data_IF_565106108998
#
_entry.id   IF_565106108998
#
_cell.length_a   1.000
_cell.length_b   1.000
_cell.length_c   1.000
_cell.angle_alpha   90.00
_cell.angle_beta   90.00
_cell.angle_gamma   90.00
#
_symmetry.space_group_name_H-M   'P 1'
#
loop_
_entity.id
_entity.type
_entity.pdbx_description
1 polymer ?
#
# COMPACT_ATOMS: atom_id res chain seq x y z
N UNK A 1 7.63 -9.80 -11.53
CA UNK A 1 7.15 -8.55 -10.84
C UNK A 1 5.62 -7.94 -10.64
N UNK A 2 4.99 -8.17 -11.63
CA UNK A 2 3.25 -7.21 -12.02
C UNK A 2 2.69 -8.32 -10.33
N UNK A 3 2.85 -9.33 -10.58
CA UNK A 3 2.39 -10.05 -9.11
C UNK A 3 3.09 -9.95 -7.94
N UNK A 4 3.89 -9.12 -7.85
CA UNK A 4 4.45 -9.06 -6.66
C UNK A 4 4.05 -7.65 -6.20
N UNK A 5 4.06 -6.48 -7.20
CA UNK A 5 3.48 -5.10 -7.35
C UNK A 5 1.80 -5.33 -6.49
N UNK A 6 0.89 -6.19 -7.25
CA UNK A 6 -0.33 -6.22 -6.78
C UNK A 6 -0.27 -6.98 -5.25
N UNK A 7 0.38 -7.78 -4.92
CA UNK A 7 0.55 -8.14 -3.68
C UNK A 7 0.72 -6.83 -2.40
N UNK A 8 1.67 -6.29 -3.00
CA UNK A 8 2.28 -5.31 -2.20
C UNK A 8 1.08 -4.32 -2.16
N UNK A 9 0.54 -3.69 -3.23
CA UNK A 9 -0.98 -3.01 -3.43
C UNK A 9 -1.66 -3.31 -2.48
N UNK A 10 -2.06 -4.71 -2.24
CA UNK A 10 -3.36 -5.76 -1.55
C UNK A 10 -2.79 -5.48 0.04
N UNK A 11 -1.41 -5.39 0.48
CA UNK A 11 -1.13 -5.43 1.86
C UNK A 11 -1.42 -3.77 2.03
N UNK A 12 -0.72 -3.25 0.83
CA UNK A 12 -1.01 -1.50 1.36
C UNK A 12 -2.65 -0.75 1.67
N UNK A 13 -3.48 -1.30 0.92
CA UNK A 13 -4.64 -1.74 0.81
C UNK A 13 -5.43 -1.48 2.20
N UNK A 14 -4.83 -3.19 2.99
CA UNK A 14 -5.24 -3.61 4.47
C UNK A 14 -4.75 -2.92 5.44
N UNK A 15 -3.35 -2.34 5.08
CA UNK A 15 -2.55 -1.46 6.30
C UNK A 15 -3.01 -0.14 5.83
N UNK A 16 -3.74 0.25 4.58
CA UNK A 16 -4.17 1.62 4.75
C UNK A 16 -6.04 1.75 5.49
N UNK A 17 -6.73 0.08 5.52
CA UNK A 17 -7.76 0.33 6.28
C UNK A 17 -7.95 0.40 7.68
N UNK A 18 -6.70 -0.39 8.14
CA UNK A 18 -6.31 -0.42 9.52
C UNK A 18 -6.23 1.00 10.21
N UNK A 19 -4.65 1.93 9.25
CA UNK A 19 -4.74 3.07 9.64
C UNK A 19 -6.10 4.17 9.16
N UNK A 20 -7.08 3.81 8.77
CA UNK A 20 -8.38 4.80 8.56
C UNK A 20 -9.43 4.54 9.74
N UNK A 21 -8.89 3.08 10.74
CA UNK A 21 -10.23 2.74 11.28
C UNK A 21 -9.14 3.61 12.67
N UNK A 22 -8.36 3.56 12.52
CA UNK A 22 -7.26 3.41 14.33
C UNK A 22 -6.49 4.56 14.39
N UNK A 23 -5.93 4.69 13.42
CA UNK A 23 -5.22 6.65 13.06
C UNK A 23 -6.04 7.87 13.45
N UNK A 24 -5.04 8.99 13.04
CA UNK A 24 -6.00 10.27 13.14
C UNK A 24 -6.96 10.15 12.27
N UNK A 25 -8.15 11.05 11.53
CA UNK A 25 -8.90 11.26 10.84
C UNK A 25 -7.80 11.83 9.89
N UNK A 26 -8.10 11.31 8.49
CA UNK A 26 -7.18 11.40 7.09
C UNK A 26 -6.36 10.33 7.00
N UNK A 27 -5.84 9.72 8.22
CA UNK A 27 -4.95 8.82 7.99
C UNK A 27 -4.87 7.29 7.43
N UNK A 28 -3.81 6.67 6.93
CA UNK A 28 -4.64 5.64 5.93
C UNK A 28 -5.64 6.43 4.02
N UNK A 29 -5.72 7.25 4.32
CA UNK A 29 -6.73 7.33 3.11
C UNK A 29 -5.58 7.44 1.43
N UNK A 30 -4.72 9.11 1.94
CA UNK A 30 -3.84 8.69 0.66
C UNK A 30 -3.52 7.62 -0.07
N UNK A 31 -3.00 6.19 1.03
CA UNK A 31 -2.41 4.91 1.05
C UNK A 31 -3.23 4.61 0.06
N UNK A 32 -4.76 4.24 0.63
CA UNK A 32 -5.67 3.77 -0.03
C UNK A 32 -6.00 4.32 -2.05
N UNK A 33 -5.96 5.64 -1.80
CA UNK A 33 -5.67 6.63 -3.16
C UNK A 33 -4.89 6.13 -4.22
N UNK A 34 -3.85 5.65 -3.49
CA UNK A 34 -2.75 5.32 -4.68
C UNK A 34 -2.72 3.82 -4.52
N UNK A 35 -2.81 2.77 -3.75
CA UNK A 35 -2.85 1.46 -4.24
C UNK A 35 -4.06 1.14 -4.68
N UNK A 36 -5.30 1.27 -4.23
CA UNK A 36 -6.22 0.70 -5.59
C UNK A 36 -5.67 0.99 -6.96
N UNK A 37 -5.60 2.16 -7.44
CA UNK A 37 -5.22 2.23 -9.13
C UNK A 37 -4.17 1.41 -9.17
N UNK A 38 -2.84 1.19 -8.63
CA UNK A 38 -2.14 0.35 -8.62
C UNK A 38 -2.50 -1.14 -8.58
N UNK A 39 -3.31 -1.21 -7.96
CA UNK A 39 -3.84 -2.74 -7.77
C UNK A 39 -4.69 -2.89 -9.05
N UNK A 40 -5.88 -2.35 -9.18
CA UNK A 40 -6.47 -2.29 -11.02
C UNK A 40 -5.47 -2.41 -11.61
N UNK A 41 -4.43 -1.46 -11.87
CA UNK A 41 -3.81 -1.95 -13.22
C UNK A 41 -2.92 -2.75 -13.13
N UNK A 42 -2.24 -3.79 -11.78
CA UNK A 42 -1.79 -4.67 -11.97
C UNK A 42 -2.42 -5.72 -12.30
N UNK A 43 -3.53 -5.94 -11.96
CA UNK A 43 -4.71 -7.44 -12.25
C UNK A 43 -5.15 -6.98 -13.68
N UNK A 44 -5.15 -5.36 -14.79
CA UNK A 44 -5.43 -5.49 -16.03
C UNK A 44 -4.06 -5.84 -16.63
N UNK A 45 -3.00 -5.82 -16.28
CA UNK A 45 -1.71 -6.39 -17.01
C UNK A 45 -1.54 -7.83 -16.94
N UNK A 46 -2.10 -8.27 -15.47
CA UNK A 46 -1.93 -9.88 -14.86
C UNK A 46 -2.96 -10.20 -16.21
N UNK A 47 -4.14 -9.97 -16.05
CA UNK A 47 -5.42 -10.37 -17.01
C UNK A 47 -4.95 -10.37 -18.42
N UNK A 48 -3.95 -9.08 -19.55
CA UNK A 48 -3.81 -8.97 -20.55
C UNK A 48 -2.77 -9.92 -21.05
N UNK A 49 -1.56 -10.29 -19.73
CA UNK A 49 -0.79 -10.96 -19.76
C UNK A 49 -0.67 -12.56 -20.20
N UNK A 50 -2.05 -12.96 -19.42
CA UNK A 50 -2.91 -14.26 -19.38
C UNK A 50 -3.41 -14.43 -20.63
N UNK A 51 -4.59 -13.67 -21.19
CA UNK A 51 -5.37 -13.71 -22.41
C UNK A 51 -4.61 -14.38 -23.31
N UNK A 52 -2.88 -14.21 -23.58
CA UNK A 52 -2.18 -14.82 -24.88
C UNK A 52 -2.00 -13.81 -25.85
N UNK A 53 -1.55 -12.75 -25.49
CA UNK A 53 -1.44 -11.41 -26.57
C UNK A 53 0.08 -11.70 -26.33
N UNK A 54 1.31 -12.58 -25.33
CA UNK A 54 2.32 -12.99 -25.88
C UNK A 54 2.53 -14.23 -26.98
N UNK A 55 3.07 -12.87 -27.78
CA UNK A 55 3.69 -13.21 -28.85
C UNK A 55 4.97 -13.90 -28.98
N UNK A 56 5.25 -14.98 -29.53
CA UNK A 56 6.58 -15.74 -28.91
C UNK A 56 7.68 -14.87 -29.90
N UNK A 57 8.06 -13.60 -29.06
CA UNK A 57 9.67 -13.27 -29.98
C UNK A 57 10.32 -13.91 -29.77
N UNK A 58 10.93 -14.34 -31.08
CA UNK A 58 12.62 -15.07 -31.00
C UNK A 58 13.33 -13.66 -31.33
N UNK A 59 14.39 -13.62 -30.28
CA UNK A 59 15.55 -12.98 -30.29
C UNK A 59 16.58 -13.07 -31.60
N UNK A 60 16.80 -11.93 -32.55
CA UNK A 60 18.29 -12.17 -33.07
C UNK A 60 19.27 -12.91 -33.03
N UNK A 61 19.62 -12.54 -31.82
CA UNK A 61 20.93 -13.03 -31.09
C UNK A 61 20.87 -14.71 -31.21
N UNK A 62 19.71 -15.22 -30.66
CA UNK A 62 19.20 -16.82 -30.56
C UNK A 62 19.47 -17.18 -31.88
N UNK A 63 18.50 -16.52 -33.17
CA UNK A 63 18.94 -17.06 -34.30
C UNK A 63 20.24 -16.68 -35.04
N UNK A 64 20.89 -15.74 -35.15
CA UNK A 64 22.26 -15.70 -35.23
C UNK A 64 23.29 -16.56 -34.78
N UNK A 65 23.28 -17.42 -33.24
CA UNK A 65 23.74 -18.34 -32.66
C UNK A 65 23.37 -19.54 -33.07
N UNK A 66 22.25 -19.99 -33.39
CA UNK A 66 21.36 -20.96 -34.01
C UNK A 66 22.10 -21.58 -35.57
N UNK A 67 22.50 -20.21 -36.69
CA UNK A 67 22.92 -20.60 -37.48
C UNK A 67 24.38 -20.47 -37.70
N UNK A 68 24.90 -19.57 -36.47
CA UNK A 68 26.57 -20.35 -36.61
C UNK A 68 26.90 -21.53 -36.22
N UNK A 69 25.88 -22.41 -35.18
CA UNK A 69 26.13 -23.65 -34.98
C UNK A 69 25.58 -24.50 -35.66
N UNK A 70 25.36 -24.42 -37.05
CA UNK A 70 24.45 -25.08 -38.27
C UNK A 70 23.53 -25.61 -38.10
N UNK A 71 22.51 -25.33 -37.28
CA UNK A 71 21.00 -25.73 -36.45
C UNK A 71 19.58 -24.89 -37.43
N UNK A 72 19.85 -24.78 -38.69
CA UNK A 72 18.94 -24.81 -39.89
C UNK A 72 18.44 -25.86 -40.01
N UNK A 73 17.05 -25.53 -40.52
CA UNK A 73 16.01 -26.82 -41.48
C UNK A 73 15.08 -25.79 -42.26
N UNK A 74 14.35 -26.57 -42.79
CA UNK A 74 13.30 -26.11 -43.52
C UNK A 74 11.78 -26.32 -43.04
N UNK A 75 11.16 -25.40 -43.13
CA UNK A 75 9.89 -25.56 -42.48
C UNK A 75 8.47 -25.21 -43.46
N UNK A 76 7.80 -26.48 -43.57
CA UNK A 76 6.52 -26.48 -44.62
C UNK A 76 5.24 -25.73 -43.75
N UNK A 77 4.93 -24.68 -44.51
CA UNK A 77 3.31 -24.58 -43.26
C UNK A 77 2.11 -25.21 -44.27
N UNK A 78 1.89 -26.32 -43.07
CA UNK A 78 0.76 -26.33 -43.16
C UNK A 78 -0.94 -26.04 -43.08
N UNK A 79 -1.19 -25.18 -42.33
CA UNK A 79 -1.79 -24.14 -42.09
C UNK A 79 -1.80 -22.94 -41.32
N UNK A 80 -2.33 -22.39 -41.28
CA UNK A 80 -2.63 -20.42 -40.59
C UNK A 80 -4.25 -20.10 -40.81
N UNK A 81 -3.92 -19.80 -39.10
CA UNK A 81 -5.37 -19.21 -38.45
C UNK A 81 -4.96 -18.06 -38.23
N UNK A 82 -5.95 -16.96 -38.21
CA UNK A 82 -5.94 -15.73 -37.63
C UNK A 82 -6.70 -15.95 -36.35
N UNK A 83 -5.95 -15.38 -35.08
CA UNK A 83 -6.44 -15.67 -33.90
C UNK A 83 -7.56 -14.68 -33.41
N UNK A 84 -8.00 -13.72 -34.29
CA UNK A 84 -9.29 -12.91 -34.02
C UNK A 84 -8.27 -11.17 -33.34
N UNK A 85 -6.90 -11.50 -32.97
CA UNK A 85 -6.25 -10.42 -32.03
C UNK A 85 -5.22 -9.87 -32.78
N UNK A 86 -5.34 -8.45 -33.16
CA UNK A 86 -3.99 -7.66 -33.74
C UNK A 86 -2.69 -6.98 -32.62
N UNK A 87 -2.23 -6.76 -32.82
CA UNK A 87 -0.97 -5.86 -32.29
C UNK A 87 -0.46 -4.92 -33.32
N UNK A 88 -0.70 -4.06 -33.04
CA UNK A 88 0.11 -2.33 -34.04
C UNK A 88 -0.11 -2.61 -35.02
N UNK A 89 -1.69 -3.20 -36.01
CA UNK A 89 -2.75 -3.05 -36.99
C UNK A 89 -1.71 -4.48 -37.62
N UNK A 90 -1.24 -5.09 -37.13
CA UNK A 90 -0.49 -6.38 -37.49
C UNK A 90 -1.33 -7.81 -36.78
N UNK A 91 -1.62 -9.16 -37.73
CA UNK A 91 -3.00 -9.97 -37.08
C UNK A 91 -1.63 -10.83 -36.15
N UNK A 92 -2.46 -10.88 -35.16
CA UNK A 92 -1.47 -12.85 -34.63
C UNK A 92 -2.16 -13.68 -35.41
N UNK A 93 -0.92 -14.60 -35.13
CA UNK A 93 -1.72 -15.85 -36.70
C UNK A 93 -1.15 -16.87 -35.46
N UNK A 94 -1.88 -18.40 -35.64
CA UNK A 94 -1.45 -19.36 -35.19
C UNK A 94 -1.10 -20.27 -36.25
N UNK A 95 0.08 -20.80 -36.66
CA UNK A 95 0.58 -21.39 -37.98
C UNK A 95 0.94 -22.91 -37.55
N UNK A 96 0.29 -24.11 -37.74
CA UNK A 96 0.84 -25.33 -38.04
C UNK A 96 2.16 -25.44 -39.43
N UNK A 97 3.07 -26.32 -38.66
CA UNK A 97 4.51 -26.36 -39.15
C UNK A 97 4.97 -27.69 -39.20
N UNK A 98 5.68 -28.85 -39.98
CA UNK A 98 6.44 -29.25 -40.32
C UNK A 98 8.01 -28.94 -40.67
N UNK A 99 8.99 -29.13 -39.65
CA UNK A 99 10.06 -29.08 -39.43
C UNK A 99 10.71 -30.01 -40.08
N UNK A 100 11.43 -30.02 -41.19
CA UNK A 100 12.83 -30.92 -41.10
C UNK A 100 14.21 -30.22 -41.14
N UNK A 101 14.44 -30.20 -40.12
CA UNK A 101 16.10 -30.39 -39.20
C UNK A 101 16.82 -30.36 -40.38
N UNK A 102 18.16 -29.87 -40.18
CA UNK A 102 19.43 -30.71 -41.46
C UNK A 102 20.19 -31.23 -40.47
N UNK A 103 19.84 -31.74 -39.10
CA UNK A 103 20.39 -32.47 -38.59
C UNK A 103 19.45 -32.74 -37.13
N UNK A 104 18.63 -34.64 -37.57
CA UNK A 104 17.85 -34.66 -36.10
C UNK A 104 16.29 -34.89 -37.50
N UNK A 105 15.53 -35.82 -36.43
CA UNK A 105 13.88 -36.01 -36.71
C UNK A 105 13.19 -34.52 -37.17
N UNK A 106 12.58 -35.35 -38.62
CA UNK A 106 11.06 -34.19 -38.51
C UNK A 106 10.44 -34.32 -37.57
N UNK A 107 9.43 -33.02 -37.15
CA UNK A 107 8.32 -32.84 -35.91
C UNK A 107 7.14 -31.95 -36.64
N UNK A 108 6.17 -32.00 -35.91
CA UNK A 108 4.94 -30.99 -35.77
C UNK A 108 5.24 -30.19 -34.79
N UNK A 109 4.78 -28.76 -35.04
CA UNK A 109 4.64 -27.87 -34.31
C UNK A 109 3.29 -26.59 -34.03
N UNK A 110 2.95 -25.99 -33.32
CA UNK A 110 2.00 -24.58 -34.08
C UNK A 110 2.58 -23.58 -33.30
N UNK A 111 2.85 -22.22 -34.05
CA UNK A 111 3.51 -21.70 -33.62
C UNK A 111 2.76 -20.20 -33.65
N UNK A 112 2.58 -19.64 -32.35
CA UNK A 112 1.76 -18.24 -32.29
C UNK A 112 2.82 -17.10 -32.72
N UNK A 113 2.52 -16.32 -33.37
CA UNK A 113 3.51 -14.97 -33.66
C UNK A 113 2.43 -13.88 -34.10
N UNK A 114 3.43 -12.78 -34.39
CA UNK A 114 2.15 -11.64 -35.02
C UNK A 114 3.05 -11.82 -36.14
N UNK A 115 2.17 -11.62 -37.30
CA UNK A 115 2.90 -11.64 -38.78
C UNK A 115 2.99 -10.24 -39.53
N UNK A 116 3.70 -9.31 -40.27
CA UNK A 116 3.34 -8.30 -40.82
C UNK A 116 2.66 -8.54 -41.94
N UNK A 117 1.63 -7.63 -42.43
CA UNK A 117 0.86 -7.55 -43.39
C UNK A 117 1.24 -8.32 -44.62
N UNK A 118 2.37 -7.47 -44.79
CA UNK A 118 2.87 -7.86 -46.34
C UNK A 118 3.66 -9.16 -46.24
N UNK A 119 3.80 -10.24 -45.31
CA UNK A 119 4.21 -10.73 -45.24
C UNK A 119 3.48 -12.27 -45.06
N UNK A 120 2.06 -12.14 -44.42
CA UNK A 120 0.39 -12.62 -44.55
C UNK A 120 0.58 -13.27 -45.93
N UNK A 121 0.76 -13.05 -47.17
CA UNK A 121 1.11 -13.65 -48.75
C UNK A 121 2.19 -14.99 -48.85
N UNK A 122 3.13 -14.58 -48.24
CA UNK A 122 4.06 -15.65 -48.02
C UNK A 122 3.63 -16.69 -47.19
N UNK A 123 3.17 -17.05 -46.00
CA UNK A 123 2.55 -17.84 -45.53
C UNK A 123 1.68 -18.61 -45.59
N UNK A 124 1.49 -19.06 -47.07
CA UNK A 124 0.83 -20.19 -47.72
C UNK A 124 0.61 -21.47 -47.18
N UNK A 125 -0.53 -22.55 -47.17
CA UNK A 125 -0.55 -23.82 -46.80
C UNK A 125 0.77 -24.62 -47.98
N UNK A 126 1.55 -25.07 -47.33
CA UNK A 126 2.62 -25.92 -48.38
C UNK A 126 3.74 -25.14 -48.78
N UNK A 127 3.68 -23.54 -48.39
CA UNK A 127 5.10 -23.04 -49.19
C UNK A 127 6.39 -23.74 -47.97
N UNK A 128 7.07 -23.66 -48.18
CA UNK A 128 8.45 -24.17 -47.28
C UNK A 128 9.46 -22.85 -47.32
N UNK A 129 9.38 -22.64 -46.45
CA UNK A 129 10.51 -21.49 -45.62
C UNK A 129 11.92 -21.88 -44.76
N UNK A 130 13.09 -21.32 -44.57
CA UNK A 130 13.94 -21.82 -44.04
C UNK A 130 14.07 -21.17 -42.79
N UNK A 131 14.33 -22.15 -41.85
CA UNK A 131 14.16 -21.59 -40.07
C UNK A 131 14.93 -22.19 -39.67
N UNK A 132 15.42 -21.49 -38.25
CA UNK A 132 17.07 -21.61 -37.24
C UNK A 132 16.13 -21.89 -36.64
N UNK A 133 16.51 -22.93 -35.97
CA UNK A 133 16.03 -24.20 -35.06
C UNK A 133 16.89 -23.65 -33.42
N UNK A 134 16.25 -23.35 -32.48
CA UNK A 134 17.25 -21.84 -31.10
C UNK A 134 17.67 -23.27 -30.23
N UNK A 135 16.87 -24.19 -30.13
CA UNK A 135 17.17 -26.03 -29.12
C UNK A 135 17.24 -26.70 -29.68
N UNK A 136 18.54 -27.21 -30.09
CA UNK A 136 18.98 -28.66 -30.60
C UNK A 136 17.56 -29.96 -30.06
N UNK A 137 16.73 -30.81 -30.87
CA UNK A 137 15.73 -31.04 -30.63
C UNK A 137 14.67 -30.64 -29.76
N UNK A 138 14.50 -29.28 -30.17
CA UNK A 138 13.38 -28.43 -29.34
C UNK A 138 12.00 -28.05 -30.58
N UNK A 139 11.42 -27.97 -30.17
CA UNK A 139 10.24 -27.13 -31.22
C UNK A 139 10.46 -25.41 -31.35
N UNK A 140 11.35 -24.81 -30.91
CA UNK A 140 11.36 -23.70 -30.48
C UNK A 140 12.14 -23.42 -32.00
N UNK A 141 11.88 -22.37 -32.96
CA UNK A 141 12.43 -22.13 -34.19
C UNK A 141 11.96 -21.26 -34.53
N UNK A 142 12.67 -20.29 -35.90
CA UNK A 142 12.44 -18.94 -36.10
C UNK A 142 12.64 -18.88 -37.86
N UNK A 143 11.92 -18.24 -38.35
CA UNK A 143 12.29 -17.81 -39.69
C UNK A 143 13.34 -17.33 -40.34
N UNK A 144 14.34 -17.65 -41.40
CA UNK A 144 15.08 -16.43 -41.15
C UNK A 144 15.53 -16.52 -42.93
N UNK A 145 14.40 -15.77 -44.07
CA UNK A 145 14.31 -15.77 -45.22
C UNK A 145 14.82 -14.60 -45.60
N UNK A 146 15.64 -15.25 -46.57
CA UNK A 146 16.88 -14.36 -47.47
C UNK A 146 18.13 -14.42 -46.33
N UNK A 147 18.39 -14.93 -45.31
CA UNK A 147 19.68 -15.00 -44.52
C UNK A 147 20.29 -15.96 -44.93
N UNK A 148 20.08 -16.93 -45.44
CA UNK A 148 20.32 -18.47 -45.75
C UNK A 148 20.18 -18.80 -47.22
N UNK A 149 21.72 -19.12 -48.38
CA UNK A 149 21.95 -19.86 -49.21
C UNK A 149 20.99 -20.60 -49.56
N UNK A 150 20.14 -20.68 -50.77
CA UNK A 150 19.58 -22.14 -51.24
C UNK A 150 20.26 -22.90 -51.50
N UNK A 151 21.53 -23.22 -51.62
CA UNK A 151 22.43 -24.28 -51.41
C UNK A 151 22.60 -24.50 -50.05
N UNK A 152 22.57 -24.23 -49.11
CA UNK A 152 21.97 -24.45 -47.66
C UNK A 152 21.42 -25.45 -47.29
N UNK A 153 19.92 -25.49 -47.98
CA UNK A 153 19.39 -26.02 -47.36
C UNK A 153 18.42 -27.30 -48.40
N UNK A 154 19.60 -27.34 -49.30
CA UNK A 154 18.95 -28.44 -50.50
C UNK A 154 19.35 -29.99 -49.87
N UNK A 155 18.04 -30.51 -51.01
CA UNK A 155 18.27 -31.85 -50.70
C UNK A 155 17.43 -32.40 -49.09
N UNK A 156 16.76 -31.14 -48.24
CA UNK A 156 15.85 -31.57 -47.07
C UNK A 156 14.42 -31.67 -47.97
N UNK A 157 14.27 -32.79 -47.98
CA UNK A 157 12.97 -32.91 -48.03
C UNK A 157 11.81 -33.16 -46.63
N UNK A 158 10.70 -32.49 -46.91
CA UNK A 158 9.52 -32.15 -45.52
C UNK A 158 8.50 -33.25 -46.17
N UNK A 159 8.61 -33.98 -44.63
CA UNK A 159 7.99 -35.64 -44.60
C UNK A 159 6.25 -34.76 -44.80
N UNK A 160 5.20 -35.36 -45.45
CA UNK A 160 3.97 -35.05 -45.48
C UNK A 160 2.81 -34.49 -44.31
N UNK A 161 2.09 -34.00 -43.65
CA UNK A 161 2.04 -33.72 -42.68
C UNK A 161 0.89 -34.62 -41.96
N UNK A 162 0.92 -34.62 -40.55
CA UNK A 162 0.24 -36.09 -39.57
C UNK A 162 1.52 -37.43 -39.63
N UNK A 163 2.45 -37.19 -40.64
CA UNK A 163 3.40 -38.45 -40.54
C UNK A 163 4.65 -38.43 -39.22
N UNK A 164 4.40 -37.61 -39.15
CA UNK A 164 5.68 -36.49 -37.87
C UNK A 164 5.30 -36.70 -37.02
N UNK A 165 5.72 -36.66 -36.10
CA UNK A 165 5.31 -36.09 -33.62
C UNK A 165 4.91 -35.11 -33.54
N UNK A 166 3.90 -34.46 -33.37
CA UNK A 166 3.60 -33.40 -32.75
C UNK A 166 4.18 -33.06 -30.99
N UNK A 167 5.74 -32.26 -31.72
CA UNK A 167 6.03 -31.55 -30.10
C UNK A 167 5.45 -29.98 -29.50
N UNK A 168 4.74 -29.89 -28.68
CA UNK A 168 4.41 -28.28 -28.31
C UNK A 168 5.71 -27.36 -27.57
N UNK A 169 5.32 -26.48 -27.90
CA UNK A 169 6.19 -25.36 -27.25
C UNK A 169 6.04 -25.01 -25.93
N UNK A 170 7.13 -25.17 -24.94
CA UNK A 170 7.38 -25.39 -23.61
C UNK A 170 6.91 -23.71 -22.61
N UNK A 171 5.77 -24.12 -22.35
CA UNK A 171 4.76 -23.66 -21.71
C UNK A 171 5.74 -22.20 -20.53
N UNK A 172 5.50 -20.77 -21.08
CA UNK A 172 6.43 -19.95 -20.03
C UNK A 172 8.17 -20.05 -19.47
N UNK A 173 8.50 -20.70 -20.79
CA UNK A 173 9.49 -21.27 -20.97
C UNK A 173 10.35 -19.92 -21.80
N UNK A 174 11.22 -18.96 -21.88
CA UNK A 174 12.34 -18.51 -23.20
C UNK A 174 13.45 -18.93 -23.12
N UNK A 175 13.69 -18.78 -24.60
CA UNK A 175 15.47 -19.63 -24.93
C UNK A 175 15.92 -17.88 -24.66
N UNK A 176 17.48 -18.14 -24.21
CA UNK A 176 18.16 -17.35 -23.82
C UNK A 176 19.47 -18.34 -23.92
N UNK A 177 20.13 -17.65 -24.58
CA UNK A 177 21.94 -18.31 -24.84
C UNK A 177 21.87 -20.01 -24.71
N UNK A 178 20.60 -20.16 -25.75
CA UNK A 178 20.34 -21.52 -26.59
C UNK A 178 19.63 -22.39 -25.14
N UNK A 179 19.47 -21.71 -24.04
CA UNK A 179 19.06 -22.79 -23.25
C UNK A 179 17.33 -22.49 -23.08
N UNK A 180 16.63 -23.40 -22.36
CA UNK A 180 15.41 -22.73 -21.71
C UNK A 180 15.88 -22.26 -20.69
N UNK A 181 15.08 -21.16 -20.07
CA UNK A 181 15.00 -19.95 -19.07
C UNK A 181 13.66 -20.12 -18.51
N UNK A 182 13.34 -20.40 -17.62
CA UNK A 182 12.26 -20.93 -16.79
C UNK A 182 12.02 -19.65 -15.81
N UNK A 183 11.41 -18.90 -14.89
CA UNK A 183 11.38 -18.14 -13.90
C UNK A 183 11.76 -18.82 -12.88
N UNK A 184 12.55 -17.72 -12.15
CA UNK A 184 13.17 -18.00 -11.03
C UNK A 184 12.65 -19.24 -9.90
N UNK A 185 11.13 -19.01 -9.48
CA UNK A 185 10.73 -19.68 -9.07
C UNK A 185 9.76 -20.68 -9.84
N UNK A 186 9.99 -22.11 -9.66
CA UNK A 186 9.23 -23.04 -10.47
C UNK A 186 7.66 -22.95 -10.62
N UNK A 187 7.18 -23.66 -11.86
CA UNK A 187 5.77 -23.44 -12.17
C UNK A 187 4.85 -24.32 -11.83
N UNK A 188 5.57 -26.04 -11.62
CA UNK A 188 5.57 -26.63 -10.47
C UNK A 188 4.56 -26.21 -9.29
N UNK A 189 3.92 -27.57 -8.67
CA UNK A 189 2.59 -27.30 -7.69
C UNK A 189 3.57 -27.13 -6.46
N UNK A 190 4.73 -27.33 -6.37
CA UNK A 190 5.32 -26.71 -5.00
C UNK A 190 5.79 -24.95 -5.37
N UNK A 191 6.21 -24.86 -6.59
CA UNK A 191 6.76 -23.70 -6.72
C UNK A 191 5.64 -22.52 -6.94
N UNK A 192 4.23 -23.25 -7.33
CA UNK A 192 3.01 -22.31 -7.06
C UNK A 192 2.98 -21.55 -5.51
N UNK A 193 2.81 -23.21 -4.32
CA UNK A 193 2.71 -22.80 -2.77
C UNK A 193 3.94 -21.52 -2.88
N UNK A 194 4.72 -21.59 -2.90
CA UNK A 194 6.04 -20.89 -2.60
C UNK A 194 6.48 -19.79 -3.39
N UNK A 195 5.48 -19.67 -4.03
CA UNK A 195 4.83 -18.34 -5.02
C UNK A 195 4.08 -17.55 -3.76
N UNK A 196 2.98 -18.37 -3.73
CA UNK A 196 1.79 -17.75 -3.12
C UNK A 196 2.62 -17.55 -1.41
N UNK A 197 3.74 -18.50 -0.71
CA UNK A 197 3.80 -17.83 0.57
C UNK A 197 4.72 -16.65 0.41
N UNK A 198 5.34 -16.06 -1.34
CA UNK A 198 6.20 -14.95 -0.77
C UNK A 198 4.97 -13.77 -1.59
N UNK A 199 4.16 -13.69 -1.91
CA UNK A 199 3.05 -13.00 -1.97
C UNK A 199 2.41 -12.65 -0.62
N UNK A 200 2.46 -13.34 0.02
CA UNK A 200 1.65 -13.07 1.50
C UNK A 200 2.83 -12.10 2.51
N UNK A 201 4.12 -12.57 2.30
CA UNK A 201 4.61 -12.36 3.24
C UNK A 201 4.77 -11.17 2.87
N UNK A 202 4.93 -10.40 1.26
CA UNK A 202 5.50 -9.34 0.68
C UNK A 202 3.83 -8.42 1.03
N UNK A 203 2.63 -8.72 0.91
CA UNK A 203 2.01 -8.18 1.43
C UNK A 203 1.38 -7.73 3.27
N UNK A 204 1.95 -8.90 3.62
CA UNK A 204 1.70 -8.39 5.31
C UNK A 204 2.92 -7.53 5.47
N UNK A 205 4.38 -8.14 4.84
CA UNK A 205 5.30 -7.15 4.70
C UNK A 205 4.71 -5.35 4.84
N UNK A 206 4.09 -4.93 3.79
CA UNK A 206 3.68 -3.62 3.20
C UNK A 206 2.83 -3.51 4.12
N UNK A 207 1.73 -4.52 3.94
CA UNK A 207 0.50 -3.72 5.38
C UNK A 207 1.15 -3.59 7.09
N UNK A 208 2.03 -4.23 7.69
CA UNK A 208 3.11 -3.66 8.56
C UNK A 208 3.42 -2.76 8.62
N UNK A 209 4.44 -2.03 7.79
CA UNK A 209 4.64 -1.05 7.23
C UNK A 209 4.31 0.06 6.98
N UNK A 210 3.05 0.03 6.74
CA UNK A 210 1.83 1.41 6.70
C UNK A 210 0.81 1.53 7.89
N UNK A 211 1.15 0.69 8.77
CA UNK A 211 0.47 0.40 10.16
C UNK A 211 1.23 0.56 11.11
N UNK A 212 2.74 0.45 11.41
CA UNK A 212 3.66 1.03 11.75
C UNK A 212 4.04 1.93 12.61
N UNK A 213 3.50 3.29 11.97
CA UNK A 213 3.53 4.39 12.85
C UNK A 213 2.71 4.73 13.87
N UNK A 214 1.56 3.81 13.37
CA UNK A 214 0.01 4.13 13.91
C UNK A 214 0.30 2.60 15.17
N UNK A 215 1.28 2.50 15.71
CA UNK A 215 1.64 0.78 16.67
C UNK A 215 0.59 1.18 18.13
N UNK A 216 0.87 2.47 18.62
CA UNK A 216 0.02 2.76 20.06
C UNK A 216 -1.55 2.59 19.61
N UNK A 217 -1.66 3.48 19.03
CA UNK A 217 -3.19 3.35 18.60
C UNK A 217 -4.10 2.32 18.16
N UNK A 218 -3.24 0.90 17.31
CA UNK A 218 -3.44 -0.04 17.23
C UNK A 218 -3.54 -1.47 18.36
N UNK A 219 -2.83 -1.10 19.64
CA UNK A 219 -3.10 -1.60 20.71
C UNK A 219 -3.95 -0.97 21.77
N UNK A 220 -4.11 0.47 21.77
CA UNK A 220 -5.56 0.97 22.23
C UNK A 220 -6.78 0.48 21.85
N UNK A 221 -6.76 0.39 20.16
CA UNK A 221 -8.12 -0.19 19.78
C UNK A 221 -8.52 -1.78 19.99
N UNK A 222 -7.17 -2.31 20.07
CA UNK A 222 -7.35 -3.87 20.36
C UNK A 222 -7.57 -3.85 21.88
N UNK A 223 -7.45 -3.29 22.41
CA UNK A 223 -7.69 -3.25 23.82
C UNK A 223 -9.19 -2.95 24.38
N UNK A 224 -9.60 -1.75 23.55
CA UNK A 224 -10.71 -1.27 23.65
C UNK A 224 -11.84 -2.05 22.84
N UNK A 225 -11.52 -3.10 21.77
CA UNK A 225 -12.74 -4.14 21.41
C UNK A 225 -12.57 -5.40 22.21
N UNK A 226 -11.63 -5.22 23.10
CA UNK A 226 -11.34 -6.26 23.75
C UNK A 226 -13.19 -6.37 24.71
N UNK A 227 -13.00 -4.85 25.28
CA UNK A 227 -13.74 -4.86 26.38
C UNK A 227 -14.89 -3.97 25.74
N UNK A 228 -15.48 -4.51 24.55
CA UNK A 228 -16.32 -4.50 23.71
C UNK A 228 -17.29 -3.07 23.28
N UNK A 229 -15.83 -2.15 24.02
CA UNK A 229 -16.22 -0.45 22.94
C UNK A 229 -15.83 -0.51 21.68
N UNK A 230 -16.58 0.20 20.82
CA UNK A 230 -16.25 0.93 19.44
C UNK A 230 -15.51 2.28 19.52
N UNK A 231 -14.11 1.93 19.41
CA UNK A 231 -13.16 3.26 19.17
C UNK A 231 -12.63 3.43 20.86
N UNK A 232 -11.48 4.34 20.87
CA UNK A 232 -10.55 4.69 21.76
C UNK A 232 -11.07 5.80 22.26
N UNK A 233 -11.20 6.57 23.32
CA UNK A 233 -11.97 7.27 24.12
C UNK A 233 -10.42 8.02 25.25
N UNK A 234 -9.63 9.18 24.53
CA UNK A 234 -8.55 9.63 24.96
C UNK A 234 -9.30 10.63 26.46
N UNK A 235 -10.74 10.56 27.10
CA UNK A 235 -10.49 11.37 28.13
C UNK A 235 -10.73 10.29 29.42
N UNK A 236 -10.71 8.79 28.80
CA UNK A 236 -10.35 7.75 29.77
C UNK A 236 -9.20 7.93 30.92
N UNK A 237 -9.35 7.84 31.94
CA UNK A 237 -7.90 7.27 32.61
C UNK A 237 -6.94 6.81 32.32
N UNK A 238 -7.11 5.75 31.70
CA UNK A 238 -5.65 4.71 31.08
C UNK A 238 -5.07 5.32 29.67
N UNK A 239 -6.12 5.62 28.72
CA UNK A 239 -5.69 6.04 27.23
C UNK A 239 -5.17 7.63 27.33
N UNK A 240 -5.41 8.69 28.31
CA UNK A 240 -5.20 9.83 28.64
C UNK A 240 -3.68 9.87 29.30
N UNK A 241 -3.67 9.01 30.23
CA UNK A 241 -2.13 9.07 31.15
C UNK A 241 -1.30 8.59 30.11
N UNK A 242 -1.72 7.68 28.98
CA UNK A 242 -0.55 6.99 27.63
C UNK A 242 -0.16 8.45 26.43
N UNK A 243 -1.30 9.47 26.68
CA UNK A 243 -1.99 10.54 25.77
C UNK A 243 -0.64 11.22 25.89
N UNK A 244 -0.85 11.93 27.08
CA UNK A 244 0.13 12.77 28.27
C UNK A 244 1.26 12.36 28.23
N UNK A 245 1.83 10.97 28.50
CA UNK A 245 3.06 10.56 28.44
C UNK A 245 4.01 10.97 26.87
N UNK A 246 3.25 10.55 25.88
CA UNK A 246 3.46 10.98 24.65
C UNK A 246 3.70 12.41 24.62
N UNK A 247 3.18 13.20 24.54
CA UNK A 247 3.39 14.34 24.69
C UNK A 247 4.69 14.92 25.50
N UNK A 248 4.46 14.68 26.93
CA UNK A 248 5.61 15.09 27.88
C UNK A 248 7.24 15.17 27.31
N UNK A 249 7.05 13.41 27.10
CA UNK A 249 8.27 13.00 25.60
C UNK A 249 8.54 13.50 24.40
N UNK A 250 7.53 14.02 23.64
CA UNK A 250 7.81 15.07 22.75
C UNK A 250 8.27 16.29 22.81
N UNK A 251 7.98 16.87 23.54
CA UNK A 251 7.93 18.38 23.81
C UNK A 251 8.87 18.46 24.61
N UNK A 252 9.43 17.64 25.79
CA UNK A 252 10.62 17.54 26.37
C UNK A 252 10.67 18.10 28.02
N UNK A 253 9.46 18.52 28.18
CA UNK A 253 9.23 19.22 29.20
C UNK A 253 7.92 19.30 30.22
N UNK A 254 7.60 19.22 31.29
CA UNK A 254 5.88 18.77 31.89
C UNK A 254 5.61 20.09 31.84
N UNK A 255 5.81 21.26 31.44
CA UNK A 255 5.26 23.08 31.56
C UNK A 255 4.32 22.96 30.43
N UNK A 256 2.81 23.33 30.46
CA UNK A 256 1.60 23.62 29.48
C UNK A 256 0.77 24.80 30.08
N UNK A 257 0.25 26.09 29.17
CA UNK A 257 -0.49 26.76 29.29
C UNK A 257 -1.74 26.78 29.14
N UNK A 258 -2.19 25.55 28.40
CA UNK A 258 -3.35 25.59 28.08
C UNK A 258 -3.57 23.66 27.42
N UNK A 259 -4.63 22.86 27.97
CA UNK A 259 -5.18 22.08 27.81
C UNK A 259 -6.35 21.50 27.39
N UNK A 260 -6.79 20.97 26.18
CA UNK A 260 -8.02 20.72 25.50
C UNK A 260 -8.15 19.36 25.86
N UNK A 261 -8.54 18.47 26.03
CA UNK A 261 -9.25 17.33 26.03
C UNK A 261 -10.59 16.90 25.42
N UNK A 262 -10.23 16.01 24.17
CA UNK A 262 -11.88 15.68 23.56
C UNK A 262 -11.60 14.07 23.22
N UNK A 263 -12.43 12.80 23.15
CA UNK A 263 -12.67 11.71 22.69
C UNK A 263 -11.51 12.00 22.11
N UNK A 264 -11.61 12.20 21.04
CA UNK A 264 -10.48 12.16 19.96
C UNK A 264 -9.26 13.07 19.76
N UNK A 265 -8.63 13.83 20.40
CA UNK A 265 -7.55 14.17 20.41
C UNK A 265 -7.38 14.88 21.87
N UNK A 266 -5.54 15.16 22.24
CA UNK A 266 -5.28 16.33 22.77
C UNK A 266 -4.75 17.21 22.30
N UNK A 267 -5.24 18.13 22.40
CA UNK A 267 -4.35 19.26 22.31
C UNK A 267 -3.95 20.71 22.97
N UNK A 268 -2.30 20.52 23.07
CA UNK A 268 -1.68 21.08 23.94
C UNK A 268 -1.19 22.35 23.76
N UNK A 269 -1.34 23.60 24.45
CA UNK A 269 -0.03 24.71 24.07
C UNK A 269 1.60 24.39 25.49
N UNK A 270 2.07 24.42 24.62
CA UNK A 270 3.48 24.16 25.49
C UNK A 270 4.76 25.26 25.65
N UNK A 271 5.25 25.80 26.44
CA UNK A 271 6.41 26.38 26.00
C UNK A 271 7.43 26.16 24.97
N UNK A 272 8.25 26.60 24.57
CA UNK A 272 9.37 26.46 23.80
C UNK A 272 10.81 25.61 24.94
N UNK A 273 10.30 26.59 25.77
CA UNK A 273 11.80 26.35 27.13
C UNK A 273 10.48 26.77 28.29
N UNK A 274 11.03 25.87 29.39
CA UNK A 274 9.62 26.17 30.70
C UNK A 274 10.05 27.73 31.22
N UNK A 275 9.29 28.54 31.58
CA UNK A 275 9.67 30.18 31.90
C UNK A 275 9.61 30.61 30.69
N UNK A 276 9.64 30.45 29.29
CA UNK A 276 9.60 31.50 28.25
C UNK A 276 7.91 31.48 27.71
N UNK A 277 7.31 32.80 27.75
CA UNK A 277 6.57 33.00 27.28
C UNK A 277 6.20 32.05 25.94
N UNK A 278 6.99 32.21 24.86
CA UNK A 278 6.76 32.06 23.41
C UNK A 278 6.26 30.10 23.42
N UNK A 279 5.21 30.04 22.93
CA UNK A 279 4.43 28.40 23.47
C UNK A 279 4.18 28.12 21.90
N UNK A 280 4.22 26.83 21.71
CA UNK A 280 3.77 25.86 20.40
C UNK A 280 2.63 25.15 20.71
N UNK A 281 1.92 24.86 19.83
CA UNK A 281 0.64 23.68 19.54
C UNK A 281 1.33 22.15 19.48
N UNK A 282 0.72 21.69 20.42
CA UNK A 282 1.02 20.01 20.12
C UNK A 282 -0.12 19.37 20.22
N UNK A 283 -0.40 17.93 19.54
CA UNK A 283 -1.47 17.86 19.31
C UNK A 283 -1.25 16.03 19.13
N UNK A 284 -2.21 15.58 20.58
CA UNK A 284 -1.59 14.06 20.33
C UNK A 284 -3.30 13.58 19.59
N UNK A 285 -2.97 12.86 18.43
CA UNK A 285 -4.05 12.20 18.33
C UNK A 285 -3.58 10.50 17.70
N UNK A 286 -4.45 9.84 17.52
CA UNK A 286 -4.42 7.94 17.15
C UNK A 286 -2.95 8.13 17.05
N UNK A 287 -2.84 7.81 18.25
CA UNK A 287 -1.54 7.33 19.02
C UNK A 287 0.20 8.33 18.54
N UNK A 288 -0.43 9.46 17.80
CA UNK A 288 1.13 10.32 17.25
C UNK A 288 0.86 11.64 17.91
N UNK A 289 1.77 12.08 17.96
CA UNK A 289 2.41 13.52 18.37
C UNK A 289 2.67 14.69 17.20
N UNK A 290 1.72 15.57 16.98
CA UNK A 290 1.99 16.05 16.45
C UNK A 290 2.50 18.01 16.81
N UNK A 291 3.14 18.41 15.87
CA UNK A 291 3.79 19.67 15.91
C UNK A 291 3.16 21.05 15.34
N UNK A 292 2.22 21.67 15.47
CA UNK A 292 1.56 22.62 14.85
C UNK A 292 2.32 24.26 14.95
N UNK A 293 3.45 24.34 15.46
CA UNK A 293 3.84 25.30 15.29
C UNK A 293 3.74 26.57 16.15
N UNK A 294 3.48 27.73 15.84
CA UNK A 294 2.73 28.36 17.16
C UNK A 294 1.91 28.80 17.25
N UNK A 295 1.23 29.37 18.64
CA UNK A 295 0.05 28.75 19.59
C UNK A 295 -0.40 30.53 18.99
N UNK A 296 -1.95 30.73 18.56
CA UNK A 296 -2.58 31.43 18.25
C UNK A 296 -2.41 33.01 19.15
N UNK A 297 -2.97 32.26 20.39
CA UNK A 297 -2.50 33.40 21.17
C UNK A 297 -1.19 33.07 22.21
N UNK A 298 -0.60 33.78 22.69
CA UNK A 298 0.57 33.64 23.60
C UNK A 298 0.64 34.18 24.94
N UNK A 299 0.72 33.56 26.46
CA UNK A 299 1.13 34.34 27.58
C UNK A 299 1.44 35.50 27.44
N UNK A 300 1.04 36.34 28.51
CA UNK A 300 1.65 37.62 28.40
C UNK A 300 2.88 37.28 30.17
N UNK A 301 2.63 36.43 30.72
CA UNK A 301 3.56 35.91 31.73
C UNK A 301 3.89 34.67 31.63
N UNK A 302 5.24 34.31 32.19
CA UNK A 302 5.68 32.98 32.44
C UNK A 302 4.53 32.14 33.45
N UNK A 303 4.50 33.02 34.19
CA UNK A 303 3.23 32.53 35.59
C UNK A 303 2.21 31.92 34.99
N UNK A 304 1.97 31.83 34.02
CA UNK A 304 0.23 31.20 33.16
C UNK A 304 0.70 29.97 33.26
N UNK A 305 1.83 29.50 32.70
CA UNK A 305 2.40 27.88 33.01
C UNK A 305 1.86 27.13 34.41
N UNK A 306 1.42 25.73 33.93
CA UNK A 306 1.88 25.37 35.02
C UNK A 306 1.93 23.56 35.04
N UNK A 307 2.27 22.62 35.81
CA UNK A 307 2.78 21.68 35.24
C UNK A 307 1.31 20.47 35.13
N UNK A 308 1.69 19.33 34.26
CA UNK A 308 0.73 18.31 34.16
C UNK A 308 0.16 17.92 35.73
N UNK A 309 1.58 18.01 36.30
CA UNK A 309 0.97 17.56 37.98
C UNK A 309 0.02 18.49 38.83
N UNK A 310 -0.17 19.44 38.37
CA UNK A 310 -1.01 20.20 39.16
C UNK A 310 -2.50 19.86 38.53
N UNK A 311 -2.99 19.19 37.51
CA UNK A 311 -3.76 18.64 37.12
C UNK A 311 -4.36 17.31 37.85
N UNK A 312 -5.90 16.84 38.03
CA UNK A 312 -5.85 15.73 38.65
C UNK A 312 -6.44 14.41 36.95
N UNK A 313 -5.91 14.23 35.98
CA UNK A 313 -5.93 13.60 35.05
C UNK A 313 -7.00 12.63 34.95
N UNK A 314 -6.47 11.77 36.24
CA UNK A 314 -7.47 10.70 36.41
C UNK A 314 -9.29 10.79 36.83
N UNK A 315 -9.01 12.01 37.08
CA UNK A 315 -10.65 12.10 37.41
C UNK A 315 -11.23 12.84 36.39
N UNK A 316 -10.71 13.19 35.32
CA UNK A 316 -11.47 13.65 33.91
C UNK A 316 -12.74 13.33 33.72
N UNK A 317 -12.69 12.36 33.70
CA UNK A 317 -13.81 11.16 33.43
C UNK A 317 -14.52 11.23 34.26
N UNK A 318 -15.06 10.56 35.58
CA UNK A 318 -15.30 10.67 36.38
C UNK A 318 -16.36 12.75 37.01
N UNK A 319 -15.46 13.02 36.66
CA UNK A 319 -16.37 14.33 36.74
C UNK A 319 -17.35 14.83 35.11
N UNK A 320 -16.57 14.36 33.80
CA UNK A 320 -17.85 14.48 33.24
C UNK A 320 -18.77 13.63 33.15
N UNK A 321 -18.82 12.44 33.79
CA UNK A 321 -20.01 11.69 34.01
C UNK A 321 -20.88 12.31 35.21
N UNK A 322 -20.56 13.00 36.30
CA UNK A 322 -20.72 13.48 37.02
C UNK A 322 -21.92 14.67 36.35
N UNK A 323 -20.80 16.03 35.55
CA UNK A 323 -21.77 16.79 34.85
C UNK A 323 -22.82 16.65 34.34
N UNK A 324 -22.69 15.50 33.54
CA UNK A 324 -23.57 14.49 32.32
C UNK A 324 -24.80 14.56 33.36
N UNK A 325 -24.80 13.64 35.02
CA UNK A 325 -25.83 13.15 35.74
C UNK A 325 -26.19 14.54 36.21
N UNK A 326 -25.41 15.73 36.45
CA UNK A 326 -26.10 16.88 36.97
C UNK A 326 -27.23 18.20 35.78
N UNK A 327 -26.64 18.02 34.52
CA UNK A 327 -27.09 18.52 33.55
C UNK A 327 -28.46 17.67 32.67
N UNK A 328 -28.09 16.45 33.04
CA UNK A 328 -28.78 15.34 31.82
C UNK A 328 -28.46 15.38 30.34
N UNK A 329 -27.61 15.66 30.41
CA UNK A 329 -26.75 15.81 28.47
C UNK A 329 -25.67 14.74 29.14
N UNK A 330 -25.69 13.58 27.66
CA UNK A 330 -24.86 12.52 27.99
C UNK A 330 -23.36 13.28 27.45
N UNK A 331 -22.65 12.21 28.10
CA UNK A 331 -20.83 12.60 27.98
C UNK A 331 -21.06 12.86 26.10
N UNK A 332 -21.33 12.33 25.58
CA UNK A 332 -20.86 12.25 23.63
C UNK A 332 -19.79 13.02 23.70
N UNK A 333 -20.08 14.07 22.99
CA UNK A 333 -18.79 15.01 22.38
C UNK A 333 -17.81 16.13 23.70
N UNK A 334 -18.58 15.60 24.44
CA UNK A 334 -17.73 16.85 25.76
C UNK A 334 -16.35 16.79 25.63
N UNK A 335 -16.09 18.38 26.30
CA UNK A 335 -14.27 18.28 26.16
C UNK A 335 -13.78 18.70 27.61
N UNK A 336 -12.91 18.39 27.69
CA UNK A 336 -12.25 19.35 29.01
C UNK A 336 -11.16 20.20 28.75
N UNK A 337 -11.69 21.65 28.99
CA UNK A 337 -9.70 22.47 28.86
C UNK A 337 -9.74 23.14 30.17
N UNK A 338 -8.30 22.78 30.16
CA UNK A 338 -7.98 23.09 31.25
C UNK A 338 -6.69 24.35 31.36
N UNK A 339 -6.85 25.67 32.40
CA UNK A 339 -6.10 26.96 31.98
C UNK A 339 -5.99 27.43 33.50
N UNK A 340 -4.77 28.44 33.53
CA UNK A 340 -5.51 28.74 34.89
C UNK A 340 -6.26 29.69 35.23
N UNK A 341 -6.96 29.82 36.43
CA UNK A 341 -7.65 30.79 36.79
C UNK A 341 -7.16 32.38 36.68
N UNK A 342 -7.98 33.21 36.46
CA UNK A 342 -7.95 34.53 36.17
C UNK A 342 -7.57 35.42 37.91
N UNK A 343 -6.68 35.65 38.07
CA UNK A 343 -6.22 36.86 39.32
C UNK A 343 -7.81 37.35 38.94
N UNK A 344 -8.22 37.59 40.35
CA UNK A 344 -9.57 38.80 40.72
C UNK A 344 -9.17 39.85 41.77
N UNK A 345 -8.02 39.99 42.14
CA UNK A 345 -7.80 40.25 43.36
C UNK A 345 -7.57 41.76 42.60
N UNK A 346 -8.20 42.83 42.60
CA UNK A 346 -8.29 44.35 42.06
C UNK A 346 -6.66 45.13 42.74
N UNK A 347 -6.17 45.09 43.69
CA UNK A 347 -5.24 45.27 44.37
C UNK A 347 -3.71 44.36 44.03
N UNK A 348 -3.98 43.09 43.27
CA UNK A 348 -2.53 42.67 42.97
C UNK A 348 -2.21 43.56 41.62
N UNK A 349 -0.74 43.25 41.42
CA UNK A 349 -0.15 43.40 40.53
C UNK A 349 -0.37 42.50 38.89
N UNK A 350 -0.83 41.22 39.35
CA UNK A 350 -1.38 40.53 38.34
C UNK A 350 -2.91 40.71 38.09
N UNK A 351 -3.69 41.14 38.69
CA UNK A 351 -4.85 41.41 38.14
C UNK A 351 -5.05 41.65 36.82
N UNK A 352 -6.52 40.08 36.65
CA UNK A 352 -7.23 39.87 35.41
C UNK A 352 -6.05 39.03 34.56
N UNK A 353 -4.52 38.51 35.03
CA UNK A 353 -3.99 37.65 34.10
C UNK A 353 -4.43 36.07 34.75
N UNK A 354 -3.94 35.02 33.84
CA UNK A 354 -4.28 34.16 34.32
C UNK A 354 -2.78 33.32 34.59
N UNK A 355 -2.82 33.91 36.35
CA UNK A 355 -2.25 33.00 37.50
C UNK A 355 -2.14 32.23 38.57
N UNK A 356 -3.83 32.41 38.86
CA UNK A 356 -4.52 31.63 39.68
C UNK A 356 -3.79 29.85 39.87
N UNK A 357 -4.63 29.40 40.28
CA UNK A 357 -4.53 27.86 40.40
C UNK A 357 -5.40 27.42 39.33
N UNK A 358 -4.82 26.49 38.32
CA UNK A 358 -5.74 25.66 37.20
C UNK A 358 -6.87 25.49 37.82
N UNK A 359 -8.18 25.78 36.51
CA UNK A 359 -9.45 25.30 36.51
C UNK A 359 -9.84 24.57 35.37
N UNK A 360 -10.37 23.23 35.92
CA UNK A 360 -10.51 22.45 34.65
C UNK A 360 -12.32 23.11 34.39
N UNK A 361 -12.53 23.45 32.84
CA UNK A 361 -14.15 23.91 32.37
C UNK A 361 -14.21 22.49 31.49
N UNK A 362 -15.40 22.17 32.04
CA UNK A 362 -15.92 21.06 31.10
C UNK A 362 -17.24 20.87 31.02
N UNK A 363 -17.07 20.97 29.02
CA UNK A 363 -18.40 21.54 28.17
C UNK A 363 -18.77 20.28 28.33
N UNK A 364 -20.34 19.93 28.18
CA UNK A 364 -21.32 19.09 27.66
C UNK A 364 -22.48 19.69 26.29
N UNK A 365 -22.40 19.29 25.42
CA UNK A 365 -22.67 19.50 24.33
C UNK A 365 -23.82 18.97 23.30
N UNK A 366 -25.22 19.27 23.27
CA UNK A 366 -26.03 18.78 22.05
C UNK A 366 -26.12 19.41 21.01
N UNK A 367 -26.95 18.88 19.98
CA UNK A 367 -26.92 20.29 18.71
C UNK A 367 -27.92 20.95 19.49
N UNK A 368 -28.08 21.20 20.39
CA UNK A 368 -29.61 22.23 21.00
C UNK A 368 -29.69 22.75 22.33
N UNK A 369 -28.28 22.50 23.45
CA UNK A 369 -28.27 22.64 24.29
C UNK A 369 -26.49 22.54 24.73
N UNK A 370 -26.22 23.76 25.42
CA UNK A 370 -24.72 23.45 25.99
C UNK A 370 -24.50 24.03 27.06
N UNK A 371 -24.21 23.01 28.55
CA UNK A 371 -24.22 23.64 29.74
C UNK A 371 -22.23 23.14 29.78
N UNK A 372 -21.50 24.21 30.36
CA UNK A 372 -20.21 24.36 31.35
C UNK A 372 -20.20 24.08 32.66
N UNK A 373 -19.52 23.30 33.48
CA UNK A 373 -19.25 23.31 34.97
C UNK A 373 -17.38 23.10 34.85
N UNK A 374 -16.80 24.23 36.05
CA UNK A 374 -16.00 24.75 36.66
C UNK A 374 -15.54 23.99 37.39
N UNK A 375 -14.53 23.16 37.76
CA UNK A 375 -14.01 22.72 39.32
C UNK A 375 -12.53 22.65 39.36
N UNK A 376 -11.70 23.31 40.07
CA UNK A 376 -10.41 23.28 40.71
C UNK A 376 -9.61 21.73 39.61
N UNK A 377 -8.46 21.98 38.76
CA UNK A 377 -7.82 21.07 37.90
C UNK A 377 -7.14 20.12 38.86
N UNK A 378 -6.93 20.12 40.22
CA UNK A 378 -6.21 19.25 40.71
C UNK A 378 -7.13 18.21 41.23
N UNK A 379 -8.46 18.75 40.93
CA UNK A 379 -10.13 17.61 41.07
C UNK A 379 -10.53 17.93 42.85
N UNK A 380 -9.62 19.11 43.48
CA UNK A 380 -10.76 19.35 44.43
C UNK A 380 -11.88 20.48 44.22
N UNK A 381 -12.89 20.11 44.84
CA UNK A 381 -14.10 20.97 44.89
C UNK A 381 -15.22 20.66 44.47
N UNK A 382 -16.09 21.32 44.43
CA UNK A 382 -17.66 20.96 43.63
C UNK A 382 -17.44 21.19 42.56
N UNK A 383 -18.14 20.96 41.72
CA UNK A 383 -18.43 20.87 39.87
C UNK A 383 -19.23 22.10 40.02
N UNK A 384 -18.98 23.10 39.84
CA UNK A 384 -20.03 24.56 39.80
C UNK A 384 -20.22 24.43 37.94
N UNK A 385 -22.21 24.57 38.06
CA UNK A 385 -22.94 24.85 36.73
C UNK A 385 -22.42 26.28 36.53
N UNK A 386 -21.40 26.94 34.78
CA UNK A 386 -21.36 28.60 34.62
C UNK A 386 -22.63 28.92 34.19
#
# INVERSE_FOLDING_TARGET
MLRLIFSAAVGALVGGAVAAVVGPPGAGIWVLAVALPIGILSVVFLRLGASGLASTSVSQEDLTRARAEDRLGVARIDAVRQTGTQINDQPVCEIDVTVQPRRGAAYATTLRSVVPLIELGALRPDATRPVAILIEGGPEFGFVDGQVSPQEIDGLVVPPPGSVPMISWPKAQRVVNGARRGPLLGIGPRGRVLRGILFVVIALAVAAAVVAPYGRAVVMTAQAAQEGRIGVDLRRPDELAVAVRALEDEIGHDRVSTVLITSDFIRVEAPLTPGRTETDVWMYRGGVVDHEGPAPSQPDLAAEQFSWKDIALSTVWALMEKASAESGIPVGDASAVVSRGTDSDIDSETFGASVENPEMFISLRTEYKSVSFRVNADGSGDVVAQ
#
